data_IF_154755410492
#
_entry.id   IF_154755410492
#
_cell.length_a   1.000
_cell.length_b   1.000
_cell.length_c   1.000
_cell.angle_alpha   90.00
_cell.angle_beta   90.00
_cell.angle_gamma   90.00
#
_symmetry.space_group_name_H-M   'P 1'
#
loop_
_entity.id
_entity.type
_entity.pdbx_description
1 polymer ?
#
# COMPACT_ATOMS: atom_id res chain seq x y z
N UNK A 1 34.03 -16.45 -15.95
CA UNK A 1 34.14 -15.70 -15.11
C UNK A 1 32.75 -14.59 -14.71
N UNK A 2 32.09 -15.29 -14.31
CA UNK A 2 30.52 -14.42 -14.07
C UNK A 2 30.28 -12.86 -13.63
N UNK A 3 30.57 -12.11 -14.35
CA UNK A 3 29.67 -10.46 -14.07
C UNK A 3 28.94 -10.59 -13.31
N UNK A 4 28.15 -10.74 -12.26
CA UNK A 4 27.28 -10.67 -11.05
C UNK A 4 27.21 -9.09 -10.97
N UNK A 5 26.92 -8.00 -11.93
CA UNK A 5 26.37 -6.66 -11.23
C UNK A 5 25.08 -6.69 -10.56
N UNK A 6 25.45 -6.50 -9.36
CA UNK A 6 24.89 -6.37 -8.22
C UNK A 6 24.05 -5.11 -8.06
N UNK A 7 23.03 -4.75 -8.61
CA UNK A 7 22.11 -3.91 -8.98
C UNK A 7 21.54 -3.56 -7.05
N UNK A 8 22.52 -2.78 -6.24
CA UNK A 8 21.59 -2.60 -4.65
C UNK A 8 20.87 -1.00 -5.30
N UNK A 9 19.53 -1.42 -5.12
CA UNK A 9 18.59 -0.25 -5.40
C UNK A 9 18.29 0.34 -4.02
N UNK A 10 18.57 1.52 -3.58
CA UNK A 10 18.05 1.62 -2.42
C UNK A 10 16.57 2.90 -2.73
N UNK A 11 15.62 2.19 -2.34
CA UNK A 11 14.41 2.93 -1.95
C UNK A 11 14.43 3.52 -0.86
N UNK A 12 14.47 4.79 -1.11
CA UNK A 12 14.62 6.07 -0.10
C UNK A 12 13.37 6.52 -0.10
N UNK A 13 12.38 5.65 0.98
CA UNK A 13 10.40 6.09 1.10
C UNK A 13 10.92 6.87 1.96
N UNK A 14 10.66 8.63 1.72
CA UNK A 14 10.33 8.96 2.79
C UNK A 14 8.82 8.78 3.29
N UNK A 15 8.86 8.13 4.44
CA UNK A 15 7.00 8.11 5.10
C UNK A 15 7.24 9.36 6.19
N UNK A 16 6.25 9.68 6.08
CA UNK A 16 5.48 11.15 7.01
C UNK A 16 5.59 10.42 8.22
N UNK A 17 6.32 11.30 8.77
CA UNK A 17 6.79 10.91 10.70
C UNK A 17 5.41 10.35 11.44
N UNK A 18 3.69 11.14 11.24
CA UNK A 18 2.81 10.54 11.59
C UNK A 18 2.68 9.64 11.28
N UNK A 19 2.51 9.11 9.95
CA UNK A 19 2.38 7.55 9.33
C UNK A 19 3.38 6.64 10.13
N UNK A 20 4.89 7.24 10.00
CA UNK A 20 5.59 6.36 10.89
C UNK A 20 5.19 5.88 11.75
N UNK A 21 4.88 7.11 12.79
CA UNK A 21 4.80 7.21 14.36
C UNK A 21 3.25 5.87 14.34
N UNK A 22 2.65 6.21 13.64
CA UNK A 22 1.56 4.93 13.54
C UNK A 22 1.71 3.35 13.19
N UNK A 23 2.65 3.41 12.63
CA UNK A 23 3.16 2.28 12.03
C UNK A 23 4.07 1.63 13.12
N UNK A 24 4.58 2.29 13.79
CA UNK A 24 5.70 2.20 14.83
C UNK A 24 4.43 1.70 16.29
N UNK A 25 3.73 1.83 16.47
CA UNK A 25 2.49 1.94 17.78
C UNK A 25 2.38 0.25 17.70
N UNK A 26 2.44 -0.45 15.93
CA UNK A 26 1.89 -1.47 16.22
C UNK A 26 3.01 -2.70 15.89
N UNK A 27 3.60 -2.32 15.65
CA UNK A 27 5.46 -2.99 15.98
C UNK A 27 5.82 -2.99 17.26
N UNK A 28 5.61 -3.98 18.03
CA UNK A 28 6.63 -4.39 19.30
C UNK A 28 5.66 -5.63 19.24
N UNK A 29 5.43 -6.99 18.35
CA UNK A 29 5.87 -8.26 18.81
C UNK A 29 7.34 -9.24 16.96
N UNK A 30 7.78 -9.32 17.62
CA UNK A 30 8.93 -9.99 16.89
C UNK A 30 8.47 -11.60 16.14
N UNK A 31 9.26 -11.06 14.93
CA UNK A 31 9.60 -12.74 13.82
C UNK A 31 8.32 -13.11 12.67
N UNK A 32 8.25 -12.52 11.91
CA UNK A 32 8.57 -13.15 10.26
C UNK A 32 9.57 -12.71 9.38
N UNK A 33 10.22 -12.70 9.39
CA UNK A 33 11.25 -12.33 8.65
C UNK A 33 11.23 -13.59 7.21
N UNK A 34 10.60 -13.71 6.51
CA UNK A 34 10.60 -14.84 4.91
C UNK A 34 10.39 -14.74 4.17
N UNK A 35 9.04 -13.94 3.85
CA UNK A 35 8.19 -13.67 2.78
C UNK A 35 8.64 -12.47 1.92
N UNK A 36 9.74 -13.15 0.50
CA UNK A 36 9.52 -11.99 -0.67
C UNK A 36 8.41 -11.92 -1.35
N UNK A 37 7.67 -10.76 -0.65
CA UNK A 37 6.47 -10.64 -1.37
C UNK A 37 6.86 -9.36 -2.41
N UNK A 38 6.84 -10.40 -4.02
CA UNK A 38 7.14 -9.53 -5.08
C UNK A 38 6.03 -9.02 -5.77
N UNK A 39 5.98 -7.81 -5.20
CA UNK A 39 4.61 -7.29 -5.88
C UNK A 39 4.83 -6.83 -7.02
N UNK A 40 4.68 -7.44 -8.15
CA UNK A 40 4.79 -6.75 -9.75
C UNK A 40 3.87 -5.58 -9.83
N UNK A 41 4.47 -4.94 -10.63
CA UNK A 41 4.13 -3.37 -10.87
C UNK A 41 3.17 -3.41 -12.45
N UNK A 42 1.74 -4.07 -11.80
CA UNK A 42 1.32 -3.36 -13.55
C UNK A 42 0.88 -2.17 -13.92
N UNK A 43 1.66 -1.68 -14.63
CA UNK A 43 0.98 -0.45 -15.27
C UNK A 43 0.69 0.84 -15.07
N UNK A 44 1.08 2.03 -14.95
CA UNK A 44 1.44 3.21 -15.23
C UNK A 44 -0.21 4.08 -14.91
N UNK A 45 -1.49 3.27 -13.76
CA UNK A 45 -2.63 4.76 -13.80
C UNK A 45 -1.67 4.95 -12.26
N UNK A 46 -1.67 6.42 -12.63
CA UNK A 46 -1.39 6.80 -10.73
C UNK A 46 -2.45 7.00 -10.08
N UNK A 47 -3.82 6.46 -10.48
CA UNK A 47 -4.71 6.34 -9.58
C UNK A 47 -5.49 5.07 -9.70
N UNK A 48 -6.25 4.27 -8.84
CA UNK A 48 -6.98 3.01 -8.36
C UNK A 48 -8.57 2.72 -7.75
N UNK A 49 -9.49 2.95 -8.63
CA UNK A 49 -10.31 2.26 -7.71
C UNK A 49 -10.65 1.29 -6.70
N UNK A 50 -11.67 1.26 -6.23
CA UNK A 50 -11.59 0.70 -5.17
C UNK A 50 -11.91 -0.83 -5.78
N UNK A 51 -12.78 -1.31 -6.94
CA UNK A 51 -11.88 -2.50 -7.42
C UNK A 51 -10.97 -2.77 -8.06
N UNK A 52 -10.13 -2.07 -8.37
CA UNK A 52 -8.58 -2.21 -8.60
C UNK A 52 -7.62 -2.33 -7.38
N UNK A 53 -7.99 -1.89 -6.33
CA UNK A 53 -7.62 -2.04 -4.99
C UNK A 53 -7.56 -3.70 -4.36
N UNK A 54 -9.42 -4.28 -4.45
CA UNK A 54 -9.63 -5.15 -4.26
C UNK A 54 -8.70 -6.48 -4.74
N UNK A 55 -8.57 -6.47 -5.95
CA UNK A 55 -7.62 -7.09 -6.70
C UNK A 55 -6.31 -7.12 -6.72
N UNK A 56 -5.68 -5.87 -6.60
CA UNK A 56 -4.29 -5.59 -6.24
C UNK A 56 -3.84 -6.28 -4.74
N UNK A 57 -4.83 -6.09 -3.93
CA UNK A 57 -4.84 -6.55 -2.30
C UNK A 57 -5.42 -7.98 -1.96
N UNK A 58 -5.96 -8.52 -3.22
CA UNK A 58 -6.65 -10.08 -2.81
C UNK A 58 -7.91 -9.99 -1.78
N UNK A 59 -8.18 -8.74 -1.60
CA UNK A 59 -9.14 -8.34 -1.07
C UNK A 59 -10.84 -8.63 -1.54
N UNK A 60 -11.71 -10.26 -1.45
CA UNK A 60 -12.68 -10.24 -1.77
C UNK A 60 -13.76 -9.47 -1.74
N UNK A 61 -13.95 -8.30 -0.61
CA UNK A 61 -14.62 -7.93 -0.06
C UNK A 61 -14.90 -6.27 -0.81
N UNK A 62 -15.92 -5.44 -1.19
CA UNK A 62 -15.63 -4.19 -0.70
C UNK A 62 -15.84 -3.06 -0.26
N UNK A 63 -16.56 -3.75 1.09
CA UNK A 63 -16.82 -2.99 2.49
C UNK A 63 -15.50 -3.37 3.05
N UNK A 64 -14.79 -4.43 2.90
CA UNK A 64 -13.28 -4.54 3.68
C UNK A 64 -12.45 -3.29 3.37
N UNK A 65 -12.45 -3.11 1.99
CA UNK A 65 -11.32 -1.94 1.73
C UNK A 65 -12.13 -1.13 1.74
N UNK A 66 -13.36 -0.43 2.05
CA UNK A 66 -13.64 1.13 2.39
C UNK A 66 -13.62 1.02 4.01
N UNK A 67 -13.66 -0.37 4.50
CA UNK A 67 -13.58 -0.11 6.39
C UNK A 67 -12.11 0.54 6.21
N UNK A 68 -11.15 -0.24 5.75
CA UNK A 68 -9.61 -0.05 5.56
C UNK A 68 -9.41 1.60 5.35
N UNK A 69 -9.47 1.70 4.41
CA UNK A 69 -9.50 3.56 3.58
C UNK A 69 -10.25 4.40 4.71
N UNK A 70 -11.45 4.05 5.86
CA UNK A 70 -12.13 4.93 6.33
C UNK A 70 -10.86 5.15 7.78
N UNK A 71 -10.77 3.91 7.84
CA UNK A 71 -9.81 3.51 9.19
C UNK A 71 -8.26 4.24 9.37
N UNK A 72 -7.54 4.06 8.03
CA UNK A 72 -6.38 4.26 7.83
C UNK A 72 -6.42 5.91 7.22
N UNK A 73 -7.53 6.76 7.42
CA UNK A 73 -8.11 8.16 6.79
C UNK A 73 -7.68 8.31 5.56
N UNK A 74 -7.30 7.37 4.45
CA UNK A 74 -7.33 7.61 2.91
C UNK A 74 -9.04 8.42 2.49
N UNK A 75 -9.45 9.16 3.30
CA UNK A 75 -10.74 9.30 2.39
C UNK A 75 -9.82 11.53 2.38
N UNK A 76 -8.63 11.37 2.48
CA UNK A 76 -8.29 12.80 2.32
C UNK A 76 -7.86 13.08 0.89
N UNK A 77 -7.69 14.98 0.63
CA UNK A 77 -7.86 14.94 -0.63
C UNK A 77 -6.47 14.31 -1.32
N UNK A 78 -5.51 14.41 -0.38
CA UNK A 78 -4.03 14.25 -1.00
C UNK A 78 -4.04 12.75 -1.24
N UNK A 79 -5.09 11.53 -1.40
CA UNK A 79 -5.06 10.61 -1.08
C UNK A 79 -5.96 10.08 -2.15
N UNK A 80 -6.71 10.78 -2.86
CA UNK A 80 -8.07 10.27 -3.50
C UNK A 80 -8.74 12.11 -4.33
N UNK A 81 -9.02 11.28 -5.56
CA UNK A 81 -9.41 12.56 -6.38
C UNK A 81 -11.18 11.58 -6.77
N UNK A 82 -11.94 12.56 -7.40
CA UNK A 82 -13.40 12.17 -7.84
C UNK A 82 -12.65 12.43 -9.69
N UNK A 83 -13.01 10.98 -10.13
CA UNK A 83 -12.93 10.67 -11.55
C UNK A 83 -14.25 11.31 -12.59
N UNK A 84 -14.11 11.61 -13.74
CA UNK A 84 -15.04 12.43 -14.47
C UNK A 84 -16.92 11.11 -14.25
N UNK A 85 -16.26 9.90 -14.04
CA UNK A 85 -17.40 9.39 -13.36
C UNK A 85 -18.02 9.05 -11.95
N UNK A 86 -18.08 10.11 -11.23
CA UNK A 86 -18.38 9.95 -9.94
C UNK A 86 -18.02 9.26 -9.05
N UNK A 87 -16.61 8.47 -9.46
CA UNK A 87 -16.33 7.48 -8.52
C UNK A 87 -14.29 7.70 -8.12
N UNK A 88 -14.40 7.57 -7.19
CA UNK A 88 -13.52 7.70 -5.79
C UNK A 88 -12.30 7.09 -6.66
N UNK A 89 -11.26 7.43 -6.46
CA UNK A 89 -9.92 6.83 -7.02
C UNK A 89 -8.78 7.21 -6.28
N UNK A 90 -8.19 6.22 -5.74
CA UNK A 90 -6.95 6.71 -4.60
C UNK A 90 -5.53 6.35 -5.70
N UNK A 91 -4.82 6.97 -5.17
CA UNK A 91 -3.00 7.48 -5.95
C UNK A 91 -1.97 6.12 -5.12
N UNK A 92 -1.35 6.02 -5.64
CA UNK A 92 -0.46 5.06 -5.11
C UNK A 92 0.08 5.37 -4.11
N UNK A 93 -0.10 6.62 -3.34
CA UNK A 93 0.40 6.81 -1.49
C UNK A 93 -0.40 5.81 -1.31
N UNK A 94 -1.90 6.28 -1.26
CA UNK A 94 -2.98 5.10 -0.41
C UNK A 94 -2.63 3.80 -0.59
N UNK A 95 -2.76 3.34 -2.10
CA UNK A 95 -2.25 2.02 -2.40
C UNK A 95 -0.73 1.68 -1.32
N UNK A 96 0.03 2.29 -1.45
CA UNK A 96 1.64 1.81 -0.57
C UNK A 96 0.82 1.60 0.93
N UNK A 97 0.30 2.39 1.08
CA UNK A 97 -0.40 2.42 2.91
C UNK A 97 -0.89 0.93 3.73
N UNK A 98 -2.15 0.63 2.27
CA UNK A 98 -3.11 -0.24 2.14
C UNK A 98 -2.07 -1.20 2.22
N UNK A 99 -0.92 -1.22 1.02
CA UNK A 99 -0.16 -2.84 1.03
C UNK A 99 0.37 -2.50 2.16
N UNK A 100 0.83 -1.94 3.16
CA UNK A 100 2.25 -2.25 4.58
C UNK A 100 0.88 -2.30 5.70
N UNK A 101 -0.47 -2.02 5.64
CA UNK A 101 -1.40 -2.19 6.59
C UNK A 101 -1.66 -3.84 6.55
N UNK A 102 -2.02 -4.12 5.37
CA UNK A 102 -2.03 -5.70 5.66
C UNK A 102 -0.58 -6.59 5.80
N UNK A 103 0.53 -5.90 5.38
CA UNK A 103 1.89 -6.68 5.64
C UNK A 103 2.12 -6.77 7.33
N UNK A 104 1.78 -5.40 8.20
CA UNK A 104 2.03 -5.70 10.08
C UNK A 104 -0.05 -6.44 10.18
N UNK A 105 -0.83 -6.39 9.92
CA UNK A 105 -2.02 -7.17 10.19
C UNK A 105 -1.37 -8.56 10.41
N UNK A 106 -0.82 -9.18 9.21
CA UNK A 106 0.05 -10.55 8.91
C UNK A 106 0.47 -11.36 9.94
N UNK A 107 2.11 -10.21 10.72
CA UNK A 107 3.14 -10.19 11.29
C UNK A 107 2.79 -10.10 12.49
#
# INVERSE_FOLDING_TARGET
MDNSNSFKLACQISIDQFVFNKLQKFVIDKQAANDEVILSLASNSNYYSIKDIMKILNISTRKEVELLIKNLQLNKEKYRHLSANNEWLYNNDALNILKLYLIYKVA
#
